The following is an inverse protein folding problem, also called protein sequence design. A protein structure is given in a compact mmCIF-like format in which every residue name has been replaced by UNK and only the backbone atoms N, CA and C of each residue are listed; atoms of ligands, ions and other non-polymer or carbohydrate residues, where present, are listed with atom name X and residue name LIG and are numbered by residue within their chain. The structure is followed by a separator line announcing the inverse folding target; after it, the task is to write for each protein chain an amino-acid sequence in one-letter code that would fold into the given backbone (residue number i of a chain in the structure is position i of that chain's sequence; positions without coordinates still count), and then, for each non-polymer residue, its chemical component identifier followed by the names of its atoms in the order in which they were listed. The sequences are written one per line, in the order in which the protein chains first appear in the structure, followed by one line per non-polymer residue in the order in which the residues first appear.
data_IF_139039642830
#
_entry.id   IF_139039642830
#
_cell.length_a   1.000
_cell.length_b   1.000
_cell.length_c   1.000
_cell.angle_alpha   90.00
_cell.angle_beta   90.00
_cell.angle_gamma   90.00
#
_symmetry.space_group_name_H-M   'P 1'
#
loop_
_entity.id
_entity.type
_entity.pdbx_description
1 polymer ?
#
# COMPACT_ATOMS: atom_id res chain seq x y z
N UNK A 1 -1.73 28.58 -4.96
CA UNK A 1 -1.01 27.23 -5.42
C UNK A 1 -1.67 26.19 -5.84
N UNK A 2 -1.36 25.57 -7.23
CA UNK A 2 -2.50 24.94 -7.37
C UNK A 2 -2.26 23.63 -6.89
N UNK A 3 -3.10 23.25 -6.46
CA UNK A 3 -3.44 21.64 -5.87
C UNK A 3 -2.81 20.49 -7.31
N UNK A 4 -1.34 19.96 -7.36
CA UNK A 4 -1.82 19.53 -8.43
C UNK A 4 -2.09 17.75 -7.69
N UNK A 5 -3.43 17.48 -8.37
CA UNK A 5 -3.87 16.31 -8.08
C UNK A 5 -3.15 15.00 -8.39
N UNK A 6 -2.63 14.59 -6.90
CA UNK A 6 -2.33 13.09 -6.90
C UNK A 6 -2.82 12.13 -8.44
N UNK A 7 -1.82 12.17 -9.37
CA UNK A 7 -2.18 11.31 -10.62
C UNK A 7 -2.16 9.67 -10.10
N UNK A 8 -3.21 9.31 -10.00
CA UNK A 8 -3.58 7.95 -10.29
C UNK A 8 -3.20 7.08 -11.58
N UNK A 9 -2.33 6.25 -11.58
CA UNK A 9 -1.99 5.70 -12.93
C UNK A 9 -2.14 3.97 -12.68
N UNK A 10 -2.97 3.72 -13.58
CA UNK A 10 -3.23 1.82 -13.77
C UNK A 10 -1.93 1.62 -14.88
N UNK A 11 -1.38 0.54 -14.31
CA UNK A 11 0.19 -0.07 -14.80
C UNK A 11 -0.18 -1.63 -14.76
N UNK A 12 0.29 -2.24 -15.59
CA UNK A 12 0.55 -4.12 -16.15
C UNK A 12 1.58 -4.39 -14.74
N UNK A 13 1.00 -5.81 -14.29
CA UNK A 13 1.98 -6.39 -13.61
C UNK A 13 3.34 -6.36 -13.58
N UNK A 14 4.13 -6.46 -15.02
CA UNK A 14 5.57 -6.53 -15.19
C UNK A 14 6.02 -5.37 -15.03
N UNK A 15 5.30 -3.77 -15.18
CA UNK A 15 6.03 -2.81 -14.70
C UNK A 15 5.83 -2.58 -13.53
N UNK A 16 4.69 -2.95 -12.55
CA UNK A 16 4.33 -3.06 -11.34
C UNK A 16 5.75 -3.73 -10.82
N UNK A 17 6.20 -5.25 -11.23
CA UNK A 17 7.46 -5.99 -10.57
C UNK A 17 8.55 -5.21 -11.05
N UNK A 18 8.52 -3.94 -11.91
CA UNK A 18 10.15 -3.30 -12.49
C UNK A 18 9.99 -2.12 -11.12
N UNK A 19 9.52 -1.72 -10.87
CA UNK A 19 8.85 -0.45 -9.81
C UNK A 19 9.32 -1.02 -8.53
N UNK A 20 8.62 -1.55 -8.14
CA UNK A 20 8.61 -2.14 -6.73
C UNK A 20 9.42 -2.68 -6.06
N UNK A 21 10.90 -2.93 -7.33
CA UNK A 21 12.37 -3.56 -7.03
C UNK A 21 13.17 -2.47 -6.60
N UNK A 22 13.03 -0.94 -7.40
CA UNK A 22 13.76 0.26 -7.94
C UNK A 22 13.60 1.06 -6.56
N UNK A 23 12.49 1.84 -6.83
CA UNK A 23 12.23 2.91 -5.86
C UNK A 23 10.78 2.94 -5.35
N UNK A 24 9.75 2.50 -5.81
CA UNK A 24 8.39 2.63 -5.08
C UNK A 24 8.12 1.83 -3.93
N UNK A 25 7.62 2.15 -3.12
CA UNK A 25 7.14 1.31 -2.25
C UNK A 25 5.46 0.40 -2.47
N UNK A 26 5.54 -0.71 -2.27
CA UNK A 26 5.09 -1.71 -2.76
C UNK A 26 3.72 -1.93 -1.01
N UNK A 27 2.88 -1.11 -1.39
CA UNK A 27 1.94 -1.13 -0.10
C UNK A 27 0.59 -2.10 -0.39
N UNK A 28 0.51 -3.16 0.56
CA UNK A 28 -0.19 -4.18 0.81
C UNK A 28 -0.93 -3.90 1.76
N UNK A 29 -2.64 -3.68 0.97
CA UNK A 29 -3.70 -3.43 1.69
C UNK A 29 -4.47 -4.61 2.12
N UNK A 30 -3.40 -5.87 2.01
CA UNK A 30 -4.74 -7.26 2.54
C UNK A 30 -4.11 -7.35 4.17
N UNK A 31 -4.61 -8.35 4.71
CA UNK A 31 -4.88 -8.35 6.34
C UNK A 31 -3.59 -8.92 6.83
N UNK A 32 -3.09 -8.69 7.88
CA UNK A 32 -1.90 -8.82 8.36
C UNK A 32 -1.42 -10.77 8.07
N UNK A 33 -2.34 -11.15 8.61
CA UNK A 33 -2.52 -12.71 7.96
C UNK A 33 -2.32 -13.03 6.68
N UNK A 34 -2.94 -12.70 5.28
CA UNK A 34 -2.70 -12.43 4.33
C UNK A 34 -1.31 -12.53 3.97
N UNK A 35 -0.96 -11.51 4.25
CA UNK A 35 0.85 -10.97 4.08
C UNK A 35 1.53 -12.01 4.62
N UNK A 36 1.33 -12.09 5.78
CA UNK A 36 2.30 -13.20 6.84
C UNK A 36 2.45 -14.74 6.37
N UNK A 37 1.34 -15.05 5.56
CA UNK A 37 1.35 -16.30 5.00
C UNK A 37 2.28 -16.37 3.33
N UNK A 38 2.47 -15.12 3.05
CA UNK A 38 3.04 -14.55 1.67
C UNK A 38 2.78 -13.46 1.07
N UNK A 39 3.80 -12.76 0.60
CA UNK A 39 3.94 -11.69 0.22
C UNK A 39 4.95 -11.32 -1.16
N UNK A 40 4.77 -10.34 -2.15
CA UNK A 40 5.67 -10.29 -3.22
C UNK A 40 7.06 -9.80 -2.24
N UNK A 41 8.46 -10.18 -2.88
CA UNK A 41 9.44 -9.71 -2.74
C UNK A 41 9.56 -8.27 -3.48
N UNK A 42 10.09 -7.31 -2.66
CA UNK A 42 9.98 -5.88 -2.96
C UNK A 42 10.93 -5.04 -2.47
N UNK A 43 11.69 -4.12 -3.19
CA UNK A 43 12.87 -3.33 -1.98
C UNK A 43 12.36 -2.85 -1.08
N UNK A 44 10.93 -2.19 -0.88
CA UNK A 44 10.47 -1.82 0.24
C UNK A 44 8.87 -1.85 -0.07
N UNK A 45 8.49 -2.57 1.03
CA UNK A 45 7.10 -3.39 0.90
C UNK A 45 6.65 -2.84 2.26
N UNK A 46 5.39 -2.56 2.73
CA UNK A 46 4.47 -1.99 3.68
C UNK A 46 3.32 -2.54 3.95
N UNK A 47 2.72 -3.26 5.17
CA UNK A 47 1.42 -3.90 4.87
C UNK A 47 0.90 -3.26 5.92
N UNK A 48 -0.42 -2.29 5.43
CA UNK A 48 -1.17 -1.36 6.23
C UNK A 48 -2.54 -1.71 5.77
N UNK A 49 -3.41 -2.89 6.15
CA UNK A 49 -4.92 -3.10 5.80
C UNK A 49 -5.94 -2.32 5.89
N UNK A 50 -6.62 -2.29 4.50
CA UNK A 50 -7.69 -1.60 4.33
C UNK A 50 -9.03 -1.96 5.07
N UNK A 51 -8.98 -3.20 5.14
CA UNK A 51 -9.95 -3.46 6.03
C UNK A 51 -9.09 -5.12 7.16
N UNK A 52 -9.88 -5.02 8.64
CA UNK A 52 -9.87 -5.09 9.43
C UNK A 52 -10.49 -6.50 9.94
N UNK A 53 -10.61 -7.85 10.06
CA UNK A 53 -11.49 -8.75 10.30
C UNK A 53 -11.45 -8.81 11.94
N UNK A 54 -13.13 -8.77 12.20
CA UNK A 54 -13.04 -8.63 13.56
C UNK A 54 -14.11 -9.72 13.45
N UNK A 55 -14.66 -10.13 15.20
CA UNK A 55 -15.97 -11.36 15.29
C UNK A 55 -17.13 -10.76 14.26
N UNK A 56 -17.65 -9.56 14.27
CA UNK A 56 -18.77 -9.20 13.63
C UNK A 56 -18.89 -9.31 11.99
N UNK A 57 -17.48 -9.70 11.51
CA UNK A 57 -16.94 -9.33 10.03
C UNK A 57 -16.27 -8.56 9.45
N UNK A 58 -15.85 -7.79 8.30
CA UNK A 58 -14.55 -7.12 8.21
C UNK A 58 -15.52 -5.43 8.06
N UNK A 59 -14.46 -4.43 8.70
CA UNK A 59 -14.61 -3.29 8.86
C UNK A 59 -13.15 -2.50 8.42
N UNK A 60 -13.33 -1.21 7.95
CA UNK A 60 -12.83 -0.26 7.42
C UNK A 60 -11.69 0.13 8.55
N UNK A 61 -10.66 -0.11 8.17
CA UNK A 61 -9.52 0.32 9.28
C UNK A 61 -9.94 2.02 9.36
N UNK A 62 -10.25 2.54 10.74
CA UNK A 62 -10.54 4.13 10.69
C UNK A 62 -8.56 5.06 10.87
N UNK A 63 -7.88 3.73 11.12
CA UNK A 63 -6.33 4.35 11.45
C UNK A 63 -5.60 4.37 10.14
N UNK A 64 -6.07 4.13 8.80
CA UNK A 64 -5.58 3.43 7.61
C UNK A 64 -4.85 4.61 7.34
N UNK A 65 -5.39 5.85 6.69
CA UNK A 65 -4.44 7.09 6.36
C UNK A 65 -3.48 7.69 7.46
N UNK A 66 -3.90 7.53 8.81
CA UNK A 66 -2.98 7.80 10.12
C UNK A 66 -1.90 6.90 9.67
N UNK A 67 -1.85 5.90 9.54
CA UNK A 67 -0.83 4.79 9.37
C UNK A 67 0.24 5.18 8.27
N UNK A 68 -0.38 5.28 7.13
CA UNK A 68 0.08 5.66 5.80
C UNK A 68 0.74 7.11 6.00
N UNK A 69 0.24 7.97 6.79
CA UNK A 69 0.81 9.38 6.45
C UNK A 69 2.10 9.20 7.47
N UNK A 70 2.38 8.00 8.29
CA UNK A 70 3.48 7.59 9.46
C UNK A 70 4.31 7.12 8.75
N UNK A 71 4.30 6.66 7.93
CA UNK A 71 5.31 5.63 7.22
C UNK A 71 5.53 6.22 6.08
N UNK A 72 4.67 6.91 5.19
CA UNK A 72 5.10 7.40 3.71
C UNK A 72 4.84 9.32 3.90
N UNK A 73 6.10 9.75 3.09
CA UNK A 73 5.66 10.84 2.57
C UNK A 73 4.68 11.70 1.61
N UNK A 74 4.55 12.48 1.29
CA UNK A 74 4.31 13.30 0.14
C UNK A 74 4.88 12.83 -1.23
N UNK A 75 6.29 12.97 -1.31
CA UNK A 75 6.87 12.49 -2.57
C UNK A 75 7.23 10.82 -2.47
N UNK A 76 6.71 9.95 -1.87
CA UNK A 76 6.93 8.69 -2.11
C UNK A 76 5.83 8.03 -2.98
N UNK A 77 6.45 7.28 -3.65
CA UNK A 77 5.57 6.83 -4.94
C UNK A 77 5.32 5.31 -4.82
N UNK A 78 4.00 4.97 -4.78
CA UNK A 78 3.28 4.38 -3.97
C UNK A 78 2.71 3.10 -5.01
N UNK A 79 2.91 1.62 -5.28
CA UNK A 79 1.84 0.41 -5.85
C UNK A 79 1.81 -0.16 -4.87
N UNK A 80 -0.07 0.00 -5.48
CA UNK A 80 -1.21 -0.48 -4.56
C UNK A 80 -1.87 -1.95 -5.17
#
# INVERSE_FOLDING_TARGET
MCRSGAKVVTIDVREAKNLIQTDHIYLDVRTVEEFAKGHVDAAKIINIPYMLDTPKGRVKNPDFLKEISSVCNKEDHLVV
#
